data_IF_244468485277
#
_entry.id   IF_244468485277
#
_cell.length_a   1.000
_cell.length_b   1.000
_cell.length_c   1.000
_cell.angle_alpha   90.00
_cell.angle_beta   90.00
_cell.angle_gamma   90.00
#
_symmetry.space_group_name_H-M   'P 1'
#
loop_
_entity.id
_entity.type
_entity.pdbx_description
1 polymer ?
#
# COMPACT_ATOMS: atom_id res chain seq x y z
N UNK A 1 -1.04 -41.94 0.27
CA UNK A 1 -1.03 -40.57 0.10
C UNK A 1 -1.76 -39.52 -0.49
N UNK A 2 -2.31 -39.97 -1.31
CA UNK A 2 -3.21 -39.15 -1.98
C UNK A 2 -4.79 -39.62 -1.02
N UNK A 3 -4.64 -40.54 -0.21
CA UNK A 3 -5.93 -40.79 0.79
C UNK A 3 -5.94 -39.81 2.02
N UNK A 4 -4.61 -39.23 2.55
CA UNK A 4 -4.44 -38.08 2.80
C UNK A 4 -5.26 -36.58 2.81
N UNK A 5 -5.17 -36.47 1.61
CA UNK A 5 -5.73 -35.33 1.21
C UNK A 5 -7.31 -34.93 1.37
N UNK A 6 -7.95 -33.87 1.45
CA UNK A 6 -9.53 -34.01 1.45
C UNK A 6 -10.13 -34.43 0.15
N UNK A 7 -11.39 -35.09 0.18
CA UNK A 7 -11.34 -35.58 -0.87
C UNK A 7 -12.28 -34.40 -2.25
N UNK A 8 -12.25 -33.07 -1.34
CA UNK A 8 -12.61 -31.68 -2.25
C UNK A 8 -11.49 -31.37 -3.06
N UNK A 9 -10.59 -31.52 -2.46
CA UNK A 9 -8.99 -31.34 -3.13
C UNK A 9 -8.78 -32.00 -4.32
N UNK A 10 -9.35 -33.57 -4.64
CA UNK A 10 -9.39 -33.97 -5.68
C UNK A 10 -10.06 -33.92 -6.72
N UNK A 11 -11.14 -33.17 -6.45
CA UNK A 11 -12.37 -32.45 -7.75
C UNK A 11 -12.06 -31.02 -7.96
N UNK A 12 -11.00 -30.24 -7.40
CA UNK A 12 -10.56 -29.29 -7.96
C UNK A 12 -9.78 -29.15 -9.30
N UNK A 13 -10.22 -29.04 -9.94
CA UNK A 13 -9.60 -29.00 -11.73
C UNK A 13 -8.32 -27.75 -11.46
N UNK A 14 -7.59 -27.64 -10.60
CA UNK A 14 -7.10 -26.54 -10.70
C UNK A 14 -5.24 -26.49 -11.69
N UNK A 15 -5.03 -25.63 -12.47
CA UNK A 15 -3.19 -25.85 -12.87
C UNK A 15 -2.26 -25.90 -11.70
N UNK A 16 -2.40 -26.89 -10.68
CA UNK A 16 -1.55 -26.83 -10.27
C UNK A 16 -0.63 -28.66 -10.10
N UNK A 17 0.69 -28.56 -10.22
CA UNK A 17 1.62 -29.72 -9.58
C UNK A 17 1.99 -29.68 -8.11
N UNK A 18 1.51 -30.78 -7.18
CA UNK A 18 2.34 -30.62 -6.25
C UNK A 18 3.48 -31.79 -6.23
N UNK A 19 4.60 -31.33 -5.83
CA UNK A 19 6.12 -32.02 -6.27
C UNK A 19 6.89 -32.14 -4.34
N UNK A 20 6.47 -33.54 -4.08
CA UNK A 20 7.17 -33.86 -2.66
C UNK A 20 8.51 -33.90 -2.93
N UNK A 21 9.14 -34.00 -1.37
CA UNK A 21 10.74 -33.53 -1.21
C UNK A 21 11.42 -35.32 -1.61
N UNK A 22 10.80 -36.42 -2.03
CA UNK A 22 11.06 -37.77 -2.42
C UNK A 22 11.05 -37.91 -4.12
N UNK A 23 10.44 -36.41 -4.54
CA UNK A 23 10.07 -36.38 -5.91
C UNK A 23 8.73 -37.04 -6.51
N UNK A 24 7.94 -37.10 -5.50
CA UNK A 24 6.38 -37.91 -5.77
C UNK A 24 5.84 -36.49 -6.56
N UNK A 25 4.95 -36.70 -8.25
CA UNK A 25 4.39 -35.67 -8.60
C UNK A 25 2.75 -35.71 -8.36
N UNK A 26 2.05 -34.94 -7.85
CA UNK A 26 0.81 -34.90 -8.18
C UNK A 26 -0.44 -33.87 -8.72
N UNK A 27 -1.06 -33.70 -9.69
CA UNK A 27 -1.69 -32.93 -10.31
C UNK A 27 -2.67 -32.88 -10.29
N UNK A 28 -3.55 -31.82 -9.88
CA UNK A 28 -4.71 -31.29 -9.78
C UNK A 28 -5.54 -31.05 -10.74
N UNK A 29 -4.70 -31.08 -12.25
CA UNK A 29 -5.43 -31.05 -13.15
C UNK A 29 -4.68 -31.12 -14.09
N UNK A 30 -5.31 -31.36 -15.49
CA UNK A 30 -4.47 -31.96 -17.04
C UNK A 30 -2.96 -30.94 -17.43
N UNK A 31 -2.88 -29.84 -17.27
CA UNK A 31 -2.09 -28.67 -17.25
C UNK A 31 -1.77 -27.95 -16.64
N UNK A 32 -0.82 -28.58 -15.62
CA UNK A 32 -0.45 -27.58 -14.75
C UNK A 32 0.87 -26.73 -14.93
N UNK A 33 -0.01 -25.19 -14.54
CA UNK A 33 0.96 -24.28 -14.28
C UNK A 33 1.97 -23.91 -13.84
N UNK A 34 1.38 -24.08 -11.94
CA UNK A 34 2.02 -23.80 -11.51
C UNK A 34 2.59 -25.48 -10.44
N UNK A 35 3.81 -25.13 -9.87
CA UNK A 35 4.24 -26.66 -8.84
C UNK A 35 4.70 -25.71 -7.77
N UNK A 36 4.04 -26.44 -7.03
CA UNK A 36 4.36 -26.42 -5.27
C UNK A 36 5.63 -27.38 -5.30
N UNK A 37 6.60 -27.19 -4.18
CA UNK A 37 7.70 -27.90 -4.64
C UNK A 37 8.06 -28.19 -2.95
N UNK A 38 6.89 -29.21 -1.97
CA UNK A 38 7.45 -29.32 -0.99
C UNK A 38 8.58 -30.11 -0.41
N UNK A 39 9.30 -28.69 0.53
CA UNK A 39 10.86 -29.75 1.06
C UNK A 39 10.66 -30.10 2.46
N UNK A 40 9.78 -29.85 3.39
CA UNK A 40 9.57 -30.30 4.07
C UNK A 40 8.43 -31.47 4.60
N UNK A 41 8.50 -32.43 4.95
CA UNK A 41 7.58 -33.57 5.02
C UNK A 41 6.47 -32.99 6.14
N UNK A 42 7.00 -31.90 7.07
CA UNK A 42 5.81 -32.08 8.03
C UNK A 42 4.28 -30.91 7.61
N UNK A 43 4.99 -30.09 6.60
CA UNK A 43 3.97 -29.49 5.82
C UNK A 43 2.90 -30.32 5.46
N UNK A 44 3.06 -31.52 4.99
CA UNK A 44 1.74 -32.17 4.53
C UNK A 44 0.74 -32.47 5.53
N UNK A 45 1.09 -32.69 6.97
CA UNK A 45 0.01 -32.44 7.75
C UNK A 45 -1.01 -31.10 7.89
N UNK A 46 -0.14 -30.15 8.16
CA UNK A 46 -0.52 -29.31 8.13
C UNK A 46 -1.61 -28.41 7.03
N UNK A 47 -1.18 -29.04 5.36
CA UNK A 47 -2.15 -28.75 4.43
C UNK A 47 -3.46 -29.60 4.01
N UNK A 48 -4.09 -30.04 4.75
CA UNK A 48 -5.17 -30.63 5.48
C UNK A 48 -6.18 -29.29 5.53
N UNK A 49 -5.65 -28.48 6.20
CA UNK A 49 -6.45 -26.98 6.78
C UNK A 49 -5.58 -26.00 5.90
N UNK A 50 -5.20 -25.44 4.53
CA UNK A 50 -4.89 -24.80 3.95
C UNK A 50 -5.11 -23.60 4.24
N UNK A 51 -4.30 -22.33 4.76
CA UNK A 51 -4.95 -20.79 4.86
C UNK A 51 -3.81 -20.20 3.89
N UNK A 52 -3.95 -19.07 3.62
CA UNK A 52 -2.89 -18.27 2.78
C UNK A 52 -2.21 -17.51 3.65
N UNK A 53 -2.02 -17.52 5.08
CA UNK A 53 -0.75 -17.52 5.94
C UNK A 53 0.55 -18.78 6.05
N UNK A 54 -0.59 -19.70 6.11
CA UNK A 54 0.32 -21.09 5.82
C UNK A 54 0.95 -21.44 4.53
N UNK A 55 0.48 -21.50 3.68
CA UNK A 55 1.30 -21.17 2.50
C UNK A 55 2.40 -20.28 2.03
N UNK A 56 2.07 -18.80 2.60
CA UNK A 56 2.66 -17.80 2.55
C UNK A 56 3.61 -18.25 3.39
N UNK A 57 3.99 -18.65 4.56
CA UNK A 57 4.67 -18.39 5.49
C UNK A 57 5.62 -19.85 4.90
N UNK A 58 4.95 -21.42 5.19
CA UNK A 58 5.88 -22.33 4.71
C UNK A 58 6.77 -21.87 3.32
N UNK A 59 6.12 -20.99 2.35
CA UNK A 59 7.28 -20.52 1.04
C UNK A 59 8.10 -19.78 1.98
N UNK A 60 7.73 -18.60 2.14
CA UNK A 60 9.11 -17.87 3.07
C UNK A 60 9.72 -18.17 3.49
N UNK A 61 9.59 -19.29 4.90
CA UNK A 61 10.32 -20.02 5.83
C UNK A 61 11.43 -21.09 4.38
N UNK A 62 11.15 -21.72 3.70
CA UNK A 62 11.80 -21.93 2.90
C UNK A 62 11.17 -24.18 2.77
N UNK A 63 10.08 -24.15 3.57
CA UNK A 63 9.56 -25.46 3.89
C UNK A 63 8.94 -25.77 2.51
N UNK A 64 8.67 -24.87 1.91
CA UNK A 64 7.98 -24.72 0.17
C UNK A 64 8.94 -24.05 -1.01
N UNK A 65 8.41 -24.82 -2.48
CA UNK A 65 9.16 -23.68 -3.29
C UNK A 65 8.10 -23.78 -4.17
N UNK A 66 7.82 -22.64 -5.35
CA UNK A 66 6.95 -22.00 -6.14
C UNK A 66 7.79 -21.83 -7.21
N UNK A 67 7.18 -22.54 -8.14
CA UNK A 67 7.90 -22.53 -10.00
C UNK A 67 6.31 -21.92 -10.25
N UNK A 68 6.54 -21.48 -11.30
CA UNK A 68 5.54 -20.82 -12.15
C UNK A 68 5.30 -19.42 -12.02
N UNK A 69 3.96 -19.01 -12.92
CA UNK A 69 3.64 -17.81 -12.45
C UNK A 69 2.77 -17.13 -11.20
N UNK A 70 3.59 -16.07 -10.38
CA UNK A 70 3.01 -15.65 -8.65
C UNK A 70 1.52 -15.39 -9.13
N UNK A 71 1.11 -14.84 -10.18
CA UNK A 71 -0.28 -14.66 -10.63
C UNK A 71 -1.11 -15.75 -10.37
N UNK A 72 -1.14 -17.01 -10.82
CA UNK A 72 -1.09 -18.00 -11.15
C UNK A 72 -1.49 -18.51 -9.57
N UNK A 73 -0.23 -18.55 -8.63
CA UNK A 73 0.13 -18.99 -7.44
C UNK A 73 -1.36 -18.09 -6.54
N UNK A 74 -1.25 -17.34 -6.73
CA UNK A 74 -2.55 -16.49 -6.13
C UNK A 74 -3.92 -16.57 -6.16
N UNK A 75 -4.31 -17.10 -7.41
CA UNK A 75 -5.57 -17.56 -7.83
C UNK A 75 -5.70 -19.30 -7.05
N UNK A 76 -4.57 -19.90 -7.26
CA UNK A 76 -4.86 -21.01 -7.19
C UNK A 76 -4.87 -21.47 -5.25
N UNK A 77 -4.05 -20.46 -4.78
CA UNK A 77 -4.11 -20.21 -3.64
C UNK A 77 -5.13 -19.60 -2.94
N UNK A 78 -5.81 -18.86 -3.27
CA UNK A 78 -7.22 -18.34 -2.97
C UNK A 78 -8.27 -19.26 -3.25
N UNK A 79 -8.62 -20.25 -4.41
CA UNK A 79 -9.27 -21.50 -4.77
C UNK A 79 -9.46 -22.39 -3.64
N UNK A 80 -7.78 -23.09 -3.36
CA UNK A 80 -7.96 -23.92 -2.14
C UNK A 80 -7.88 -23.65 -1.08
N UNK A 81 -8.25 -22.33 -0.43
CA UNK A 81 -8.38 -21.62 1.21
C UNK A 81 -9.65 -21.41 0.98
N UNK A 82 -10.26 -21.20 -0.08
CA UNK A 82 -12.10 -21.12 -0.57
C UNK A 82 -12.48 -22.34 -0.23
N UNK A 83 -12.08 -23.65 -0.91
CA UNK A 83 -12.77 -24.68 -1.02
C UNK A 83 -12.38 -25.50 0.40
N UNK A 84 -12.01 -25.65 1.44
CA UNK A 84 -11.40 -25.69 2.73
C UNK A 84 -11.87 -25.09 3.70
N UNK A 85 -11.98 -24.06 4.00
CA UNK A 85 -11.94 -23.11 5.13
C UNK A 85 -13.14 -22.12 5.27
N UNK A 86 -14.12 -22.15 3.89
CA UNK A 86 -15.06 -21.19 3.85
C UNK A 86 -14.65 -19.96 4.07
N UNK A 87 -15.66 -18.78 4.78
CA UNK A 87 -15.32 -17.14 4.66
C UNK A 87 -15.07 -16.84 5.93
N UNK A 88 -14.91 -17.92 6.96
CA UNK A 88 -14.83 -17.27 8.52
C UNK A 88 -13.74 -16.88 9.05
N UNK A 89 -12.74 -15.69 8.92
CA UNK A 89 -11.82 -14.96 9.88
C UNK A 89 -12.57 -14.87 11.05
N UNK A 90 -12.17 -15.11 12.32
CA UNK A 90 -12.92 -14.34 13.29
C UNK A 90 -12.29 -13.00 13.46
N UNK A 91 -12.57 -12.22 14.21
CA UNK A 91 -12.68 -10.63 14.65
C UNK A 91 -10.89 -10.65 15.30
N UNK A 92 -10.00 -9.83 14.89
CA UNK A 92 -9.03 -9.62 15.20
C UNK A 92 -8.98 -9.11 16.95
N UNK A 93 -8.50 -9.81 17.58
CA UNK A 93 -8.23 -9.16 18.82
C UNK A 93 -7.73 -7.54 18.85
N UNK A 94 -8.75 -7.20 20.28
CA UNK A 94 -7.88 -5.43 19.98
C UNK A 94 -6.31 -5.06 19.63
N UNK A 95 -5.36 -4.37 19.19
CA UNK A 95 -4.44 -4.39 19.37
C UNK A 95 -4.09 -2.61 20.28
N UNK A 96 -3.13 -2.85 20.48
CA UNK A 96 -2.26 -1.58 21.07
C UNK A 96 -2.68 -0.74 20.37
N UNK A 97 -2.73 1.01 21.36
CA UNK A 97 -2.21 1.74 20.95
C UNK A 97 -0.87 2.05 19.75
N UNK A 98 -0.88 2.81 18.76
CA UNK A 98 0.26 2.60 17.98
C UNK A 98 0.99 4.37 18.61
N UNK A 99 2.29 3.88 19.14
CA UNK A 99 3.23 5.80 20.09
C UNK A 99 4.56 5.46 18.52
N UNK A 100 4.87 6.46 18.72
CA UNK A 100 6.20 7.07 18.07
C UNK A 100 7.47 6.06 17.83
N UNK A 101 7.62 5.19 19.10
CA UNK A 101 8.62 4.01 18.85
C UNK A 101 8.52 3.17 17.88
N UNK A 102 7.35 2.71 18.21
CA UNK A 102 6.77 1.41 17.20
C UNK A 102 6.27 1.81 15.72
N UNK A 103 5.71 3.02 15.89
CA UNK A 103 5.96 3.67 14.27
C UNK A 103 6.51 3.66 13.61
N UNK A 104 7.93 3.85 14.16
CA UNK A 104 9.28 4.27 13.69
C UNK A 104 10.03 2.69 13.45
N UNK A 105 9.89 1.72 14.44
CA UNK A 105 10.54 0.66 13.98
C UNK A 105 9.44 -0.01 13.11
N UNK A 106 8.31 -0.01 13.03
CA UNK A 106 7.27 -0.70 11.53
C UNK A 106 7.94 0.17 10.29
N UNK A 107 8.50 1.16 10.24
CA UNK A 107 8.81 1.86 8.81
C UNK A 107 10.32 1.89 8.65
N UNK A 108 10.51 1.98 9.79
CA UNK A 108 12.30 0.55 9.61
C UNK A 108 12.57 -0.54 8.86
N UNK A 109 11.42 -1.56 10.01
CA UNK A 109 10.98 -2.85 9.16
C UNK A 109 10.90 -2.93 7.52
N UNK A 110 9.95 -1.94 7.15
CA UNK A 110 9.41 -2.19 6.05
C UNK A 110 10.39 -1.43 5.17
N UNK A 111 10.70 -0.39 5.37
CA UNK A 111 11.52 0.36 4.32
C UNK A 111 13.06 0.76 4.44
N UNK A 112 13.88 -0.35 5.48
CA UNK A 112 15.26 -0.34 5.13
C UNK A 112 15.92 -1.29 4.50
N UNK A 113 15.10 -1.46 3.19
CA UNK A 113 15.58 -2.65 2.19
C UNK A 113 16.39 -1.11 1.26
N UNK A 114 17.46 -1.54 0.29
CA UNK A 114 18.34 -0.84 -0.17
C UNK A 114 17.34 0.14 -1.16
N UNK A 115 17.57 1.04 -1.23
CA UNK A 115 17.19 2.11 -2.49
C UNK A 115 17.32 1.64 -3.55
N UNK A 116 18.12 0.84 -4.02
CA UNK A 116 18.67 0.26 -4.95
C UNK A 116 17.75 -0.83 -5.43
N UNK A 117 17.41 -1.95 -4.33
CA UNK A 117 15.74 -3.09 -4.42
C UNK A 117 14.65 -2.30 -5.14
N UNK A 118 14.29 -1.13 -4.85
CA UNK A 118 12.86 -0.86 -4.72
C UNK A 118 13.34 0.09 -6.43
N UNK A 119 14.43 0.53 -7.04
CA UNK A 119 14.45 1.06 -8.14
C UNK A 119 14.41 -0.17 -9.10
N UNK A 120 14.43 -1.25 -8.82
CA UNK A 120 14.33 -2.47 -9.67
C UNK A 120 12.76 -2.73 -9.87
N UNK A 121 11.82 -2.34 -9.50
CA UNK A 121 10.04 -2.34 -9.67
C UNK A 121 9.40 -1.07 -9.63
N UNK A 122 10.07 0.09 -8.56
CA UNK A 122 9.01 1.42 -8.75
C UNK A 122 9.04 2.02 -10.77
N UNK A 123 8.75 2.88 -10.21
CA UNK A 123 8.92 4.36 -11.28
C UNK A 123 10.05 4.61 -11.31
N UNK A 124 10.35 5.44 -12.03
CA UNK A 124 12.15 6.47 -12.36
C UNK A 124 12.01 7.65 -10.97
N UNK A 125 10.79 7.78 -10.71
CA UNK A 125 10.49 9.04 -9.52
C UNK A 125 9.98 8.13 -8.23
N UNK A 126 10.48 6.74 -8.11
CA UNK A 126 9.95 6.01 -7.12
C UNK A 126 8.76 6.36 -6.10
N UNK A 127 7.59 6.15 -6.83
CA UNK A 127 6.62 6.49 -6.15
C UNK A 127 5.74 5.29 -5.57
N UNK A 128 6.75 5.08 -4.30
CA UNK A 128 5.47 4.02 -3.89
C UNK A 128 4.50 4.05 -3.15
N UNK A 129 2.97 4.45 -4.14
CA UNK A 129 2.27 4.75 -3.84
C UNK A 129 0.79 4.37 -4.87
N UNK A 130 0.10 4.44 -5.00
CA UNK A 130 -1.22 4.02 -6.59
C UNK A 130 -0.95 4.95 -7.33
N UNK A 131 -0.62 4.55 -8.78
CA UNK A 131 -0.33 5.31 -9.67
C UNK A 131 -2.15 5.57 -10.47
N UNK A 132 -2.27 6.54 -10.98
CA UNK A 132 -3.53 6.79 -11.85
C UNK A 132 -3.43 6.51 -13.36
N UNK A 133 -4.30 5.45 -13.55
CA UNK A 133 -4.45 5.72 -14.98
C UNK A 133 -6.06 6.10 -15.84
N UNK A 134 -5.28 6.94 -16.72
CA UNK A 134 -6.60 7.66 -16.77
C UNK A 134 -7.26 7.20 -18.22
N UNK A 135 -6.46 6.93 -19.15
CA UNK A 135 -7.43 5.62 -20.28
C UNK A 135 -6.84 4.18 -19.95
N UNK A 136 -6.35 4.02 -18.95
CA UNK A 136 -6.16 2.28 -18.69
C UNK A 136 -5.25 1.51 -19.45
N UNK A 137 -4.48 2.56 -20.50
CA UNK A 137 -3.35 1.66 -21.26
C UNK A 137 -1.88 2.41 -21.11
N UNK A 138 -1.78 3.39 -20.18
CA UNK A 138 -0.28 3.74 -19.74
C UNK A 138 0.35 2.84 -19.36
N UNK A 139 1.80 2.69 -19.45
CA UNK A 139 2.79 2.57 -18.70
C UNK A 139 2.81 2.96 -17.50
N UNK A 140 3.68 2.48 -15.94
CA UNK A 140 3.79 3.00 -14.80
C UNK A 140 4.22 4.46 -14.46
N UNK A 141 5.22 4.67 -15.47
CA UNK A 141 6.26 6.08 -15.34
C UNK A 141 5.40 6.86 -15.69
N UNK A 142 4.58 6.68 -16.86
CA UNK A 142 3.33 7.79 -17.07
C UNK A 142 2.50 7.83 -16.37
N UNK A 143 1.32 6.72 -15.76
CA UNK A 143 0.48 6.36 -14.62
C UNK A 143 0.99 7.43 -13.59
N UNK A 144 2.39 7.02 -12.57
CA UNK A 144 2.64 8.09 -11.73
C UNK A 144 2.39 9.31 -12.26
N UNK A 145 3.26 9.80 -13.20
CA UNK A 145 2.89 11.28 -13.55
C UNK A 145 1.67 11.81 -13.58
N UNK A 146 0.65 11.36 -14.15
CA UNK A 146 -0.99 11.57 -13.99
C UNK A 146 -0.99 11.45 -12.51
N UNK A 147 -1.13 10.94 -12.07
CA UNK A 147 -1.26 10.23 -10.19
C UNK A 147 -0.96 12.16 -9.59
N UNK A 148 0.03 12.22 -10.04
CA UNK A 148 1.04 13.31 -9.37
C UNK A 148 0.47 14.24 -9.61
N UNK A 149 -0.09 14.64 -11.11
CA UNK A 149 -0.32 15.86 -11.27
C UNK A 149 -1.87 16.07 -11.00
N UNK A 150 -2.87 14.39 -10.77
CA UNK A 150 -4.46 14.63 -10.56
C UNK A 150 -4.27 14.82 -8.94
N UNK A 151 -3.44 14.52 -7.81
CA UNK A 151 -3.53 15.14 -6.53
C UNK A 151 -3.34 16.66 -6.63
N UNK A 152 -2.57 17.15 -7.47
CA UNK A 152 -2.08 18.68 -7.49
C UNK A 152 -2.84 19.53 -7.98
N UNK A 153 -3.88 18.86 -8.65
CA UNK A 153 -5.20 19.63 -9.31
C UNK A 153 -6.28 19.61 -8.33
N UNK A 154 -6.95 18.07 -7.62
CA UNK A 154 -7.50 18.12 -6.78
C UNK A 154 -7.26 18.82 -5.14
N UNK A 155 -6.13 19.46 -5.39
CA UNK A 155 -5.56 20.22 -4.22
C UNK A 155 -6.01 21.97 -4.73
N UNK A 156 -5.92 21.97 -5.90
CA UNK A 156 -6.09 23.27 -6.48
C UNK A 156 -4.41 24.22 -6.40
N UNK A 157 -3.34 23.46 -6.31
CA UNK A 157 -2.23 23.78 -6.11
C UNK A 157 -2.01 25.24 -7.05
N UNK A 158 -1.66 26.73 -6.45
CA UNK A 158 -1.35 27.75 -7.22
C UNK A 158 0.24 28.01 -7.20
N UNK A 159 0.99 28.59 -7.69
CA UNK A 159 2.47 28.91 -7.42
C UNK A 159 2.54 29.93 -6.25
N UNK A 160 3.15 29.74 -5.76
CA UNK A 160 3.49 30.47 -4.21
C UNK A 160 2.71 29.77 -2.90
N UNK A 161 2.06 29.06 -2.99
CA UNK A 161 1.21 28.27 -1.91
C UNK A 161 2.43 27.74 -0.98
N UNK A 162 1.97 27.01 -0.02
CA UNK A 162 2.87 26.75 0.85
C UNK A 162 2.12 25.01 1.05
N UNK A 163 2.75 23.92 0.38
CA UNK A 163 2.32 22.86 0.33
C UNK A 163 3.04 21.65 1.54
N UNK A 164 1.95 20.62 2.78
CA UNK A 164 3.06 20.16 3.33
C UNK A 164 2.25 18.93 2.77
N UNK A 165 3.49 17.89 2.45
CA UNK A 165 3.18 16.47 1.67
C UNK A 165 3.76 15.86 3.61
N UNK A 166 2.76 14.74 3.80
CA UNK A 166 2.97 14.11 5.03
C UNK A 166 3.43 12.87 4.68
N UNK A 167 4.53 12.14 4.87
CA UNK A 167 4.92 10.95 4.37
C UNK A 167 5.27 11.34 2.98
N UNK A 168 6.11 11.73 2.67
CA UNK A 168 6.80 12.73 1.76
C UNK A 168 7.87 11.74 0.58
N UNK A 169 7.97 10.29 1.42
CA UNK A 169 9.07 9.29 0.65
C UNK A 169 9.76 9.67 0.65
N UNK A 170 10.62 9.19 -1.32
CA UNK A 170 11.34 9.50 -1.91
C UNK A 170 11.20 11.36 -2.55
N UNK A 171 10.67 11.96 -2.21
CA UNK A 171 10.34 13.20 -2.48
C UNK A 171 9.60 13.18 -4.02
N UNK A 172 9.14 12.29 -4.62
CA UNK A 172 8.50 12.36 -5.39
C UNK A 172 7.54 13.20 -5.75
N UNK A 173 6.43 13.38 -5.16
CA UNK A 173 5.34 14.58 -5.16
C UNK A 173 5.98 15.49 -4.78
N UNK A 174 6.80 15.92 -4.10
CA UNK A 174 7.28 17.43 -3.31
C UNK A 174 7.79 17.73 -4.86
N UNK A 175 8.85 17.20 -5.21
CA UNK A 175 9.81 17.99 -5.99
C UNK A 175 8.51 18.25 -7.85
N UNK A 176 8.26 17.06 -7.88
CA UNK A 176 6.74 17.15 -8.72
C UNK A 176 6.11 18.68 -8.90
N UNK A 177 5.57 18.61 -7.75
CA UNK A 177 4.36 19.97 -7.07
C UNK A 177 5.47 21.71 -6.88
N UNK A 178 6.71 21.25 -6.79
CA UNK A 178 7.14 22.30 -7.05
C UNK A 178 7.77 22.94 -8.52
N UNK A 179 8.22 21.63 -9.03
CA UNK A 179 8.52 22.25 -10.46
C UNK A 179 7.28 22.30 -11.55
N UNK A 180 6.24 21.45 -11.30
CA UNK A 180 5.46 21.77 -12.30
C UNK A 180 3.95 22.86 -11.61
N UNK A 181 3.76 23.18 -10.60
CA UNK A 181 2.87 24.11 -10.00
C UNK A 181 4.11 25.32 -8.95
N UNK A 182 4.80 25.20 -9.14
CA UNK A 182 6.00 26.62 -8.87
C UNK A 182 5.15 26.63 -7.48
N UNK A 183 4.81 25.77 -6.26
CA UNK A 183 4.49 25.83 -4.74
C UNK A 183 5.67 25.48 -4.18
N UNK A 184 6.19 25.85 -2.68
CA UNK A 184 7.03 25.62 -1.41
C UNK A 184 6.65 24.56 -1.10
N UNK A 185 7.58 23.49 -0.62
CA UNK A 185 6.69 22.24 -0.21
C UNK A 185 7.98 22.60 1.07
N UNK A 186 7.10 21.91 1.95
CA UNK A 186 7.89 21.14 3.33
C UNK A 186 7.02 19.56 3.13
N UNK A 187 8.12 18.81 3.29
CA UNK A 187 8.15 17.42 3.11
C UNK A 187 8.53 16.37 4.49
N UNK A 188 7.83 15.80 5.43
CA UNK A 188 8.21 14.87 6.30
C UNK A 188 8.19 13.18 5.87
N UNK A 189 9.11 12.40 6.20
CA UNK A 189 9.14 11.36 6.58
C UNK A 189 9.88 10.68 8.15
N UNK A 190 9.84 9.50 8.32
CA UNK A 190 10.13 8.67 9.38
C UNK A 190 11.16 8.05 8.80
N UNK A 191 11.98 7.75 7.78
CA UNK A 191 13.07 6.80 6.66
C UNK A 191 14.11 7.49 7.05
N UNK A 192 15.11 7.87 7.05
CA UNK A 192 16.39 8.30 7.16
C UNK A 192 17.08 8.15 5.55
N UNK A 193 16.77 6.74 5.24
CA UNK A 193 17.25 6.38 4.48
C UNK A 193 16.17 7.05 2.76
N UNK A 194 14.88 7.08 2.96
CA UNK A 194 14.34 8.12 1.93
C UNK A 194 14.66 9.22 2.38
N UNK A 195 15.05 10.31 3.04
CA UNK A 195 15.09 11.77 3.17
C UNK A 195 16.30 11.74 2.47
N UNK A 196 17.23 11.07 3.14
CA UNK A 196 18.74 11.38 2.33
C UNK A 196 18.47 11.06 0.40
N UNK A 197 17.94 10.40 0.13
CA UNK A 197 17.90 10.04 -1.72
C UNK A 197 16.96 11.26 -1.77
N UNK A 198 15.63 11.73 -1.39
CA UNK A 198 14.78 12.70 -1.63
C UNK A 198 15.62 14.17 -1.85
N UNK A 199 16.31 14.18 -0.40
CA UNK A 199 17.21 15.63 -0.68
C UNK A 199 18.31 15.83 -1.70
N UNK A 200 19.39 14.39 -2.20
CA UNK A 200 20.16 14.29 -3.08
C UNK A 200 19.45 14.57 -4.50
N UNK A 201 17.95 14.12 -4.67
CA UNK A 201 17.15 14.34 -5.95
C UNK A 201 17.03 15.41 -6.01
N UNK A 202 16.08 16.46 -4.72
CA UNK A 202 15.96 17.68 -5.08
C UNK A 202 17.32 18.66 -5.45
N UNK A 203 18.55 18.27 -4.98
CA UNK A 203 19.70 19.48 -5.02
C UNK A 203 20.23 18.86 -6.37
N UNK A 204 19.81 17.92 -7.45
CA UNK A 204 19.87 17.40 -8.82
C UNK A 204 19.27 18.46 -9.48
N UNK A 205 18.02 18.49 -9.23
CA UNK A 205 16.83 19.36 -9.90
C UNK A 205 16.66 20.89 -9.62
N UNK A 206 17.47 21.50 -8.34
CA UNK A 206 17.95 22.64 -8.44
C UNK A 206 16.81 23.57 -7.44
N UNK A 207 16.08 22.42 -6.84
CA UNK A 207 14.55 22.73 -6.00
C UNK A 207 15.04 23.44 -4.79
N UNK A 208 16.04 23.24 -4.29
CA UNK A 208 16.63 23.30 -2.58
C UNK A 208 15.96 24.40 -2.38
N UNK A 209 15.72 25.57 -2.92
CA UNK A 209 14.83 27.02 -2.41
C UNK A 209 13.57 26.49 -2.57
N UNK A 210 12.75 25.80 -3.05
CA UNK A 210 11.54 25.25 -2.94
C UNK A 210 11.13 24.44 -1.88
N UNK A 211 11.89 23.31 -1.71
CA UNK A 211 11.68 22.14 -1.56
C UNK A 211 12.55 21.55 -0.02
N UNK A 212 11.78 21.92 0.91
CA UNK A 212 12.51 21.52 2.55
C UNK A 212 11.78 20.23 3.05
N UNK A 213 12.89 19.08 3.09
CA UNK A 213 12.41 17.98 3.50
C UNK A 213 12.79 17.49 5.06
N UNK A 214 12.65 17.16 5.92
CA UNK A 214 12.82 16.80 7.37
C UNK A 214 12.37 15.23 7.74
N UNK A 215 13.17 14.63 8.86
CA UNK A 215 12.88 13.57 9.81
C UNK A 215 12.12 13.70 10.77
N UNK A 216 10.21 13.99 10.76
CA UNK A 216 9.55 14.43 11.74
C UNK A 216 8.67 13.51 11.63
N UNK A 217 8.27 13.25 12.83
CA UNK A 217 7.05 12.72 13.09
C UNK A 217 6.14 13.48 12.88
N UNK A 218 4.89 13.56 12.50
CA UNK A 218 3.38 14.12 12.10
C UNK A 218 3.09 14.91 13.65
N UNK A 219 2.78 13.93 14.12
CA UNK A 219 2.81 14.53 15.83
C UNK A 219 3.21 15.54 16.29
N UNK A 220 4.29 16.09 15.87
CA UNK A 220 5.62 17.19 16.36
C UNK A 220 5.57 18.44 15.07
N UNK A 221 4.47 17.89 14.52
CA UNK A 221 4.13 19.50 13.23
C UNK A 221 3.30 20.86 13.68
N UNK A 222 3.79 21.85 12.77
CA UNK A 222 3.73 22.65 13.55
C UNK A 222 1.62 23.00 13.08
N UNK A 223 1.61 23.70 14.39
CA UNK A 223 -0.20 23.40 14.58
C UNK A 223 -0.87 24.98 14.43
N UNK A 224 -0.10 26.09 13.63
CA UNK A 224 -0.42 27.70 13.38
C UNK A 224 -0.96 27.46 12.06
N UNK A 225 -1.71 26.57 11.23
CA UNK A 225 -1.94 26.85 10.14
C UNK A 225 -1.12 28.02 9.06
N UNK A 226 0.04 27.43 9.07
CA UNK A 226 0.97 27.87 7.61
C UNK A 226 1.08 27.45 6.93
N UNK A 227 0.54 26.63 6.65
CA UNK A 227 0.46 25.72 5.29
C UNK A 227 -0.93 26.11 4.44
N UNK A 228 -1.19 26.27 2.81
CA UNK A 228 -2.27 26.77 2.32
C UNK A 228 -3.07 25.13 2.14
N UNK A 229 -2.31 24.07 1.51
CA UNK A 229 -2.48 23.07 1.19
C UNK A 229 -1.86 21.60 2.21
N UNK A 230 -2.56 20.82 2.33
CA UNK A 230 -2.21 19.62 3.08
C UNK A 230 -2.23 18.36 1.86
N UNK A 231 -1.51 17.65 1.88
CA UNK A 231 -1.80 15.98 1.32
C UNK A 231 -0.30 15.03 1.99
N UNK A 232 -1.25 13.74 1.89
CA UNK A 232 -1.07 12.64 2.81
C UNK A 232 -1.48 11.62 1.85
N UNK A 233 -0.22 10.94 1.24
CA UNK A 233 0.24 9.09 0.43
C UNK A 233 0.09 8.32 1.23
N UNK A 234 -0.91 7.59 1.35
CA UNK A 234 0.36 5.89 2.18
C UNK A 234 0.89 5.99 3.41
N UNK A 235 -0.07 6.96 4.18
CA UNK A 235 0.79 7.17 5.63
C UNK A 235 -0.50 6.65 6.85
N UNK A 236 -2.20 6.79 6.44
CA UNK A 236 -3.01 7.10 7.67
C UNK A 236 -2.72 5.74 7.85
N UNK A 237 -2.42 4.51 6.92
CA UNK A 237 -2.40 3.03 7.26
C UNK A 237 -1.89 2.79 8.32
N UNK A 238 -0.20 3.89 8.85
CA UNK A 238 0.27 2.88 9.57
C UNK A 238 -0.17 4.25 11.16
N UNK A 239 -1.05 4.94 10.85
CA UNK A 239 -1.54 5.93 12.20
C UNK A 239 -2.34 4.66 13.62
N UNK A 240 -3.04 3.67 12.85
CA UNK A 240 -3.55 3.13 13.67
C UNK A 240 -5.19 3.91 14.39
N UNK A 241 -6.28 2.67 14.13
CA UNK A 241 -7.47 3.22 14.80
C UNK A 241 -7.51 4.33 15.93
N UNK A 242 -6.83 4.20 17.09
CA UNK A 242 -7.27 4.53 18.28
C UNK A 242 -6.57 6.25 17.82
N UNK A 243 -5.57 6.81 17.04
CA UNK A 243 -5.05 7.54 16.70
C UNK A 243 -5.49 8.42 15.13
N UNK A 244 -6.67 7.90 14.51
CA UNK A 244 -6.84 9.02 13.55
C UNK A 244 -7.33 9.94 13.48
N UNK A 245 -8.01 10.39 15.35
CA UNK A 245 -8.42 11.82 15.58
C UNK A 245 -7.40 12.37 15.57
N UNK A 246 -5.95 12.30 16.45
CA UNK A 246 -5.35 13.04 16.62
C UNK A 246 -4.67 13.56 15.17
N UNK A 247 -4.64 12.04 14.37
CA UNK A 247 -3.96 12.66 12.77
C UNK A 247 -4.24 13.57 12.33
N UNK A 248 -5.70 12.97 11.86
CA UNK A 248 -6.53 14.38 11.05
C UNK A 248 -6.58 16.05 11.91
N UNK A 249 -6.73 15.74 13.30
CA UNK A 249 -6.56 17.10 14.08
C UNK A 249 -5.33 17.92 13.74
N UNK A 250 -4.25 17.03 13.63
CA UNK A 250 -2.70 17.67 13.45
C UNK A 250 -2.96 17.99 11.98
N UNK A 251 -3.25 17.71 10.91
CA UNK A 251 -3.52 18.04 9.82
C UNK A 251 -4.56 19.12 9.52
N UNK A 252 -5.92 19.38 10.16
CA UNK A 252 -6.88 20.21 10.17
C UNK A 252 -6.00 21.69 11.18
N UNK A 253 -5.13 21.37 12.08
CA UNK A 253 -4.62 22.01 12.64
C UNK A 253 -2.86 22.88 12.24
N UNK A 254 -2.56 22.08 10.99
CA UNK A 254 -1.44 22.39 9.87
C UNK A 254 -2.23 23.54 8.99
N UNK A 255 -3.10 23.06 8.10
CA UNK A 255 -3.49 24.05 6.82
C UNK A 255 -4.11 24.89 7.79
N UNK A 256 -3.92 26.08 6.24
CA UNK A 256 -4.86 27.31 6.79
C UNK A 256 -6.31 27.50 6.74
N UNK A 257 -7.18 28.10 7.94
CA UNK A 257 -9.00 28.48 7.40
C UNK A 257 -9.02 28.42 5.90
N UNK A 258 -9.92 27.91 5.14
CA UNK A 258 -10.02 27.77 3.54
C UNK A 258 -9.11 26.92 2.99
N UNK A 259 -7.81 26.26 3.23
CA UNK A 259 -7.18 25.39 2.55
C UNK A 259 -7.69 24.39 2.70
N UNK A 260 -6.83 23.53 2.29
CA UNK A 260 -7.51 22.10 1.63
C UNK A 260 -6.65 20.58 2.10
N UNK A 261 -6.93 19.82 2.66
CA UNK A 261 -6.44 18.27 2.69
C UNK A 261 -6.56 17.59 1.80
N UNK A 262 -5.68 16.84 1.24
CA UNK A 262 -5.98 15.34 0.48
C UNK A 262 -5.64 13.89 1.29
N UNK A 263 -6.08 12.98 1.83
CA UNK A 263 -5.87 12.16 2.40
C UNK A 263 -6.02 11.05 1.05
N UNK A 264 -5.12 10.66 0.67
CA UNK A 264 -5.16 8.81 -0.30
C UNK A 264 -4.63 8.06 0.78
N UNK A 265 -5.20 6.72 0.91
CA UNK A 265 -4.61 5.56 1.31
C UNK A 265 -6.09 4.64 0.90
N UNK A 266 -5.01 3.16 1.46
CA UNK A 266 -6.10 2.15 1.63
C UNK A 266 -6.94 2.23 2.77
N UNK A 267 -8.02 1.49 2.19
CA UNK A 267 -9.33 1.10 3.05
C UNK A 267 -9.60 -0.26 3.27
N UNK A 268 -9.93 -0.40 4.37
CA UNK A 268 -11.29 -2.22 4.82
C UNK A 268 -12.15 -1.74 4.19
N UNK A 269 -12.05 -3.25 3.25
CA UNK A 269 -13.65 -3.60 3.32
C UNK A 269 -14.78 -3.32 3.83
N UNK A 270 -15.05 -4.03 5.41
CA UNK A 270 -15.60 -4.34 5.58
C UNK A 270 -15.27 -2.98 7.14
N UNK A 271 -16.78 -3.05 7.34
CA UNK A 271 -16.77 -1.50 8.71
C UNK A 271 -16.88 -2.11 10.08
N UNK A 272 -16.81 -3.84 10.40
CA UNK A 272 -16.54 -4.43 11.55
C UNK A 272 -15.24 -4.71 12.01
N UNK A 273 -14.15 -3.98 11.36
CA UNK A 273 -12.68 -4.52 11.42
C UNK A 273 -12.52 -5.48 11.39
N UNK A 274 -13.12 -6.89 10.90
CA UNK A 274 -12.23 -7.87 10.46
C UNK A 274 -11.12 -7.95 9.35
N UNK A 275 -9.98 -8.91 9.72
CA UNK A 275 -9.53 -8.56 9.01
C UNK A 275 -9.35 -8.72 7.16
N UNK A 276 -8.35 -9.18 6.50
CA UNK A 276 -8.85 -9.50 5.22
C UNK A 276 -8.69 -11.25 5.15
N UNK A 277 -9.63 -11.43 4.62
CA UNK A 277 -9.74 -13.26 4.91
C UNK A 277 -8.97 -14.28 4.66
N UNK A 278 -9.54 -15.91 4.72
CA UNK A 278 -8.89 -16.43 4.78
C UNK A 278 -6.85 -16.77 4.85
N UNK A 279 -6.80 -15.98 5.58
CA UNK A 279 -5.21 -15.65 6.47
C UNK A 279 -4.59 -14.70 6.04
N UNK A 280 -4.85 -14.06 4.85
CA UNK A 280 -4.04 -12.90 3.78
C UNK A 280 -3.64 -11.74 4.74
N UNK A 281 -4.49 -11.67 5.61
CA UNK A 281 -4.67 -10.59 6.54
C UNK A 281 -3.23 -10.63 8.23
N UNK A 282 -3.29 -11.61 8.56
CA UNK A 282 -2.01 -12.44 9.31
C UNK A 282 -0.51 -12.51 8.37
N UNK A 283 -0.59 -13.17 7.34
CA UNK A 283 0.31 -12.93 6.25
C UNK A 283 0.83 -11.46 6.63
N UNK A 284 0.27 -10.60 6.42
CA UNK A 284 0.79 -8.97 6.12
C UNK A 284 1.37 -9.02 6.79
N UNK A 285 0.43 -8.83 8.15
CA UNK A 285 1.09 -8.41 9.67
C UNK A 285 1.98 -9.01 10.42
N UNK A 286 2.30 -10.34 10.10
CA UNK A 286 3.56 -11.21 9.70
C UNK A 286 4.91 -10.20 9.34
N UNK A 287 5.14 -10.39 8.04
CA UNK A 287 5.50 -10.39 7.29
C UNK A 287 6.29 -8.78 6.50
N UNK A 288 5.01 -8.09 6.73
CA UNK A 288 5.21 -6.62 5.88
C UNK A 288 4.70 -5.79 6.72
N UNK A 289 3.78 -5.30 7.39
CA UNK A 289 3.15 -4.04 8.20
C UNK A 289 2.70 -4.84 9.17
N UNK A 290 3.54 -5.32 10.44
CA UNK A 290 3.60 -5.25 11.38
C UNK A 290 2.32 -3.93 11.96
N UNK A 291 1.59 -4.82 13.13
CA UNK A 291 0.55 -3.73 13.34
C UNK A 291 -0.40 -2.88 12.82
N UNK A 292 0.03 -2.91 10.91
CA UNK A 292 -0.61 -2.23 10.20
C UNK A 292 -2.50 -2.35 10.43
N UNK A 293 -2.92 -1.43 10.77
CA UNK A 293 -4.53 -1.16 10.62
C UNK A 293 -5.35 -0.51 9.76
N UNK A 294 -6.41 -1.33 8.41
CA UNK A 294 -6.79 -0.43 7.48
C UNK A 294 -8.32 -0.09 8.47
N UNK A 295 -8.19 1.40 8.30
CA UNK A 295 -9.42 2.23 8.59
C UNK A 295 -10.51 2.10 7.16
N UNK A 296 -11.88 1.81 7.79
CA UNK A 296 -13.22 1.83 6.68
C UNK A 296 -13.08 3.21 6.30
N UNK A 297 -13.84 3.46 4.78
CA UNK A 297 -13.50 4.71 4.26
C UNK A 297 -14.69 5.44 4.93
N UNK A 298 -16.06 4.99 5.76
CA UNK A 298 -16.76 5.43 6.55
C UNK A 298 -16.07 6.23 7.64
N UNK A 299 -15.55 5.29 8.56
CA UNK A 299 -14.60 5.67 9.29
C UNK A 299 -13.55 6.92 9.45
N UNK A 300 -12.86 7.07 8.45
CA UNK A 300 -11.83 7.83 7.90
C UNK A 300 -12.69 9.33 7.56
N UNK A 301 -13.99 9.43 7.23
CA UNK A 301 -14.70 10.70 6.38
C UNK A 301 -15.42 10.98 8.42
N UNK A 302 -15.59 10.10 8.90
CA UNK A 302 -16.41 10.38 10.12
C UNK A 302 -15.21 10.88 11.29
N UNK A 303 -13.63 10.43 11.41
CA UNK A 303 -12.85 11.69 11.94
C UNK A 303 -12.53 12.55 11.38
N UNK A 304 -12.33 12.85 10.02
CA UNK A 304 -11.92 13.80 9.66
C UNK A 304 -13.15 14.67 9.69
N UNK A 305 -14.54 14.70 9.31
CA UNK A 305 -15.62 15.70 10.14
C UNK A 305 -14.96 15.63 11.46
N UNK A 306 -15.25 14.79 12.72
CA UNK A 306 -15.15 14.99 13.84
C UNK A 306 -14.06 16.28 13.85
N UNK A 307 -12.87 15.87 13.24
CA UNK A 307 -11.99 16.95 14.18
C UNK A 307 -12.21 18.39 13.10
N UNK A 308 -13.52 18.77 12.51
CA UNK A 308 -13.80 19.78 11.84
C UNK A 308 -13.44 20.34 10.61
N UNK A 309 -12.98 18.70 9.71
CA UNK A 309 -12.67 18.94 7.86
C UNK A 309 -14.12 18.47 7.55
N UNK A 310 -14.47 19.69 6.45
CA UNK A 310 -15.31 19.45 5.52
C UNK A 310 -14.90 18.02 4.29
N UNK A 311 -15.52 17.38 4.20
CA UNK A 311 -15.06 16.45 3.47
C UNK A 311 -15.86 16.91 2.06
N UNK A 312 -15.50 17.14 0.70
CA UNK A 312 -16.09 18.10 -0.52
C UNK A 312 -15.86 16.74 -1.66
N UNK A 313 -14.85 15.77 -1.63
CA UNK A 313 -14.82 14.78 -2.85
C UNK A 313 -14.04 12.84 -2.44
N UNK A 314 -14.58 12.59 -2.67
CA UNK A 314 -14.19 10.93 -2.15
C UNK A 314 -14.24 10.27 -3.82
N UNK A 315 -12.86 9.65 -4.43
CA UNK A 315 -12.37 9.12 -5.47
C UNK A 315 -12.01 8.12 -4.90
N UNK A 316 -12.96 6.49 -5.71
CA UNK A 316 -12.45 5.29 -4.93
C UNK A 316 -11.34 4.71 -6.54
N UNK A 317 -10.15 4.23 -5.69
CA UNK A 317 -8.89 4.29 -7.03
C UNK A 317 -8.85 2.60 -7.32
N UNK A 318 -9.46 1.68 -6.24
CA UNK A 318 -8.73 0.27 -5.90
C UNK A 318 -8.56 -0.72 -7.34
N UNK A 319 -9.10 -0.35 -8.73
CA UNK A 319 -8.25 -1.21 -9.80
C UNK A 319 -6.90 -0.03 -10.17
N UNK A 320 -7.20 0.98 -9.64
CA UNK A 320 -6.10 1.42 -10.11
C UNK A 320 -4.56 0.95 -9.56
N UNK A 321 -5.11 0.55 -8.08
CA UNK A 321 -3.90 -0.06 -7.16
C UNK A 321 -4.05 -1.68 -7.32
N UNK A 322 -4.71 -2.29 -7.99
CA UNK A 322 -4.46 -3.60 -8.05
C UNK A 322 -3.35 -3.68 -9.82
N UNK A 323 -3.73 -2.56 -10.34
CA UNK A 323 -3.07 -2.51 -11.70
C UNK A 323 -1.30 -2.05 -11.48
N UNK A 324 -1.27 -0.61 -10.32
CA UNK A 324 0.11 -0.68 -10.27
C UNK A 324 0.85 -2.02 -9.72
N UNK A 325 0.10 -2.54 -8.78
CA UNK A 325 0.73 -3.17 -7.46
C UNK A 325 1.09 -4.84 -9.08
N UNK A 326 0.51 -4.78 -10.11
CA UNK A 326 0.64 -5.72 -11.24
C UNK A 326 1.88 -5.30 -12.13
N UNK A 327 1.85 -4.09 -12.23
CA UNK A 327 3.30 -3.50 -12.46
C UNK A 327 4.25 -4.09 -11.49
N UNK A 328 4.04 -3.75 -10.52
CA UNK A 328 5.60 -3.63 -9.54
C UNK A 328 6.01 -4.94 -9.59
N UNK A 329 4.98 -6.05 -9.25
CA UNK A 329 5.06 -7.41 -8.88
C UNK A 329 5.32 -8.09 -10.62
N UNK A 330 5.41 -7.65 -11.84
CA UNK A 330 5.96 -7.75 -12.96
C UNK A 330 7.75 -7.65 -12.87
N UNK A 331 7.42 -6.39 -12.64
CA UNK A 331 8.95 -5.79 -12.96
C UNK A 331 10.12 -6.21 -11.91
N UNK A 332 9.52 -6.79 -10.23
CA UNK A 332 10.26 -7.81 -9.79
C UNK A 332 10.72 -9.33 -9.96
N UNK A 333 9.88 -9.93 -10.79
CA UNK A 333 9.53 -10.75 -11.68
C UNK A 333 10.85 -10.88 -12.46
N UNK A 334 10.77 -9.81 -13.26
CA UNK A 334 11.99 -9.60 -14.56
C UNK A 334 13.55 -9.66 -14.04
N UNK A 335 13.37 -8.91 -12.80
CA UNK A 335 14.83 -8.64 -12.16
C UNK A 335 15.01 -9.48 -10.83
N UNK A 336 15.05 -10.88 -11.19
CA UNK A 336 14.67 -11.38 -9.52
C UNK A 336 16.04 -11.90 -8.90
N UNK A 337 16.84 -12.46 -10.28
CA UNK A 337 18.66 -12.62 -10.23
C UNK A 337 19.07 -11.09 -9.67
N UNK A 338 18.84 -10.27 -10.12
CA UNK A 338 19.41 -9.01 -9.80
C UNK A 338 18.90 -8.55 -7.92
N UNK A 339 17.67 -8.61 -7.95
CA UNK A 339 16.96 -8.49 -6.52
C UNK A 339 17.64 -9.42 -5.68
N UNK A 340 17.74 -10.91 -5.84
CA UNK A 340 18.36 -11.86 -4.56
C UNK A 340 20.15 -11.32 -4.52
N UNK A 341 20.57 -10.48 -5.04
CA UNK A 341 21.92 -9.58 -4.74
C UNK A 341 21.96 -8.69 -3.70
N UNK A 342 20.80 -8.32 -3.59
CA UNK A 342 20.80 -6.81 -3.19
C UNK A 342 19.64 -6.75 -1.95
N UNK A 343 19.32 -8.23 -1.61
CA UNK A 343 18.28 -8.28 -0.44
C UNK A 343 18.47 -9.99 0.68
N UNK A 344 18.17 -10.15 1.43
CA UNK A 344 18.00 -11.51 1.80
C UNK A 344 17.40 -12.32 1.23
N UNK A 345 17.44 -13.81 0.97
CA UNK A 345 16.40 -14.85 -0.09
C UNK A 345 14.90 -14.69 1.01
N UNK A 346 14.77 -14.51 1.78
CA UNK A 346 13.68 -14.52 2.71
C UNK A 346 13.07 -13.21 2.68
N UNK A 347 13.20 -12.00 2.34
CA UNK A 347 13.06 -10.50 2.13
C UNK A 347 12.51 -10.96 0.71
N UNK A 348 13.11 -11.35 -0.54
CA UNK A 348 12.52 -11.38 -1.78
C UNK A 348 11.60 -12.12 -1.92
N UNK A 349 11.26 -14.01 -1.06
CA UNK A 349 10.02 -14.29 -0.93
C UNK A 349 9.11 -13.67 -0.76
N UNK A 350 9.31 -12.46 0.71
CA UNK A 350 8.26 -11.97 1.43
C UNK A 350 7.42 -11.02 0.19
N UNK A 351 8.42 -9.96 -0.27
CA UNK A 351 7.99 -9.14 -1.52
C UNK A 351 7.49 -9.41 -2.63
N UNK A 352 7.89 -10.76 -2.78
CA UNK A 352 7.09 -11.14 -4.42
C UNK A 352 5.82 -12.16 -4.33
N UNK A 353 5.46 -12.36 -3.00
CA UNK A 353 4.21 -12.78 -2.45
C UNK A 353 3.08 -11.38 -2.25
N UNK A 354 3.73 -11.08 -1.34
CA UNK A 354 3.63 -9.29 -1.09
C UNK A 354 3.34 -8.57 -2.30
N UNK A 355 3.39 -8.26 -3.45
CA UNK A 355 2.90 -7.26 -4.30
C UNK A 355 2.22 -8.23 -5.12
N UNK A 356 2.15 -9.42 -5.38
CA UNK A 356 1.25 -10.26 -6.21
C UNK A 356 -0.14 -10.80 -5.69
N UNK A 357 -0.22 -10.94 -3.76
CA UNK A 357 -0.69 -10.84 -3.45
C UNK A 357 -1.77 -9.08 -3.08
N UNK A 358 -1.28 -8.43 -2.88
CA UNK A 358 -2.27 -7.10 -3.08
C UNK A 358 -2.36 -6.92 -4.30
N UNK A 359 -1.74 -6.94 -5.16
CA UNK A 359 -2.47 -6.93 -6.56
C UNK A 359 -4.12 -7.82 -6.82
N UNK A 360 -3.51 -8.67 -6.52
CA UNK A 360 -5.38 -9.77 -6.09
C UNK A 360 -6.01 -9.61 -5.13
N UNK A 361 -5.71 -8.81 -4.27
CA UNK A 361 -6.71 -8.46 -2.98
C UNK A 361 -7.48 -7.46 -3.51
N UNK A 362 -6.67 -6.20 -4.33
CA UNK A 362 -7.44 -5.22 -4.92
C UNK A 362 -8.44 -5.76 -6.00
N UNK A 363 -8.06 -6.66 -6.83
CA UNK A 363 -9.12 -6.91 -7.94
C UNK A 363 -10.30 -7.98 -7.48
N UNK A 364 -10.04 -8.35 -6.15
CA UNK A 364 -11.25 -9.25 -5.17
C UNK A 364 -11.88 -8.49 -4.65
N UNK A 365 -11.59 -7.29 -4.55
CA UNK A 365 -12.14 -6.26 -3.27
C UNK A 365 -12.20 -6.44 -2.01
N UNK A 366 -11.10 -7.41 -1.56
CA UNK A 366 -10.88 -7.62 -0.15
C UNK A 366 -10.70 -6.22 0.14
N UNK A 367 -9.65 -5.35 -0.58
CA UNK A 367 -9.29 -4.02 0.18
C UNK A 367 -9.67 -2.82 -0.74
N UNK A 368 -9.98 -1.60 -0.15
CA UNK A 368 -9.87 -0.99 -1.29
C UNK A 368 -8.26 0.17 -1.11
N UNK A 369 -8.93 1.66 -1.44
CA UNK A 369 -8.03 2.79 -2.02
C UNK A 369 -8.73 3.65 -1.92
N UNK A 370 -9.00 4.90 -1.60
CA UNK A 370 -9.60 5.60 -1.88
C UNK A 370 -8.70 7.26 -1.48
N UNK A 371 -8.74 8.68 -2.60
CA UNK A 371 -8.31 10.06 -2.48
C UNK A 371 -9.58 10.44 -1.48
N UNK A 372 -9.38 10.97 -0.58
CA UNK A 372 -10.28 11.76 0.41
C UNK A 372 -10.07 13.26 0.34
N UNK A 373 -10.48 14.18 -0.51
CA UNK A 373 -10.34 15.69 -0.44
C UNK A 373 -11.29 16.41 1.02
N UNK A 374 -11.02 17.32 1.66
CA UNK A 374 -11.67 17.77 2.59
C UNK A 374 -10.89 19.57 2.71
N UNK A 375 -11.87 20.13 3.08
CA UNK A 375 -11.53 21.75 3.19
C UNK A 375 -11.38 22.10 4.82
N UNK A 376 -10.55 23.02 5.58
CA UNK A 376 -10.35 23.53 6.31
C UNK A 376 -11.52 24.77 6.36
N UNK A 377 -13.22 24.35 7.17
CA UNK A 377 -13.90 26.11 6.44
C UNK A 377 -13.17 27.28 7.44
N UNK A 378 -13.73 28.37 7.08
CA UNK A 378 -13.34 29.59 7.73
C UNK A 378 -14.55 30.10 8.75
N UNK A 379 -14.02 30.47 9.47
CA UNK A 379 -14.73 30.78 11.08
C UNK A 379 -16.49 31.38 10.55
N UNK A 380 -16.49 31.84 9.05
CA UNK A 380 -18.04 32.03 8.89
C UNK A 380 -18.49 30.47 8.50
N UNK A 381 -18.10 29.61 8.08
CA UNK A 381 -18.35 28.40 7.66
C UNK A 381 -17.89 28.18 5.92
N UNK A 382 -17.72 29.76 5.40
CA UNK A 382 -17.00 29.96 3.91
C UNK A 382 -15.72 28.86 3.63
N UNK A 383 -15.71 28.74 2.31
CA UNK A 383 -14.30 28.14 1.49
C UNK A 383 -14.49 28.50 -0.09
N UNK A 384 -13.46 28.31 -0.87
CA UNK A 384 -13.58 29.00 -1.92
C UNK A 384 -13.22 27.99 -2.86
N UNK A 385 -14.34 26.78 -3.14
CA UNK A 385 -14.39 25.95 -3.95
C UNK A 385 -15.24 26.13 -4.69
N UNK A 386 -15.07 25.87 -6.34
CA UNK A 386 -15.78 25.97 -7.38
C UNK A 386 -17.29 25.20 -6.82
N UNK A 387 -18.38 25.24 -7.75
CA UNK A 387 -19.60 24.81 -7.29
C UNK A 387 -19.53 23.38 -8.08
N UNK A 388 -19.29 22.75 -9.07
CA UNK A 388 -18.66 21.97 -9.68
C UNK A 388 -17.54 21.54 -9.71
N UNK A 389 -17.48 20.32 -10.01
CA UNK A 389 -15.51 19.35 -10.29
C UNK A 389 -15.38 19.73 -11.54
N UNK A 390 -15.82 20.36 -12.31
CA UNK A 390 -15.43 20.51 -13.99
C UNK A 390 -13.80 21.27 -14.39
N UNK A 391 -13.15 22.30 -13.09
CA UNK A 391 -11.64 22.38 -13.19
C UNK A 391 -11.17 20.75 -12.74
N UNK A 392 -11.57 19.80 -12.61
CA UNK A 392 -10.89 18.63 -12.29
C UNK A 392 -10.64 17.67 -13.35
N UNK A 393 -11.55 17.94 -14.58
CA UNK A 393 -11.30 17.04 -15.78
C UNK A 393 -10.54 17.91 -17.17
N UNK A 394 -10.31 19.14 -16.54
CA UNK A 394 -10.12 19.98 -17.94
C UNK A 394 -8.27 19.84 -18.22
#
# INVERSE_FOLDING_TARGET
MLAMLPPVLRNLQLPLRLQLWDGHQLDFGPEPLVTLVVRDPQLLSRLGRPSLDLLGSAYVEGAMDIQGPIDAVMRIADALSAALLGEADAAAPPRPAHDKASDAEDIHYHYDLSNDFYRLWLDRDMVYSCAYFETGTEDLDTAQQVKLRHLCRKLRLQPGERLLDVGCGWGGLARFAAREFGVEVYGITLSGEQLKLARERVAAEGLQDRVQLELLDYRDLPTDGRFDKVVSVGMFEHVGHANLGLYFRTLYQAVRPGGLVMNHGITAKNTDGRPVGRGAGKFIDRYVFPHGELPHLATAVARMSDEGLEVVDVEGLRLHYARTLRFWSERLEQHLEEAARLVPERALRIWRLYLAGCAYGFERDWINLHQILAVRPRADGSHDLPWSRADLYR
#
